data_IF_501967581818
#
_entry.id   IF_501967581818
#
_cell.length_a   1.000
_cell.length_b   1.000
_cell.length_c   1.000
_cell.angle_alpha   90.00
_cell.angle_beta   90.00
_cell.angle_gamma   90.00
#
_symmetry.space_group_name_H-M   'P 1'
#
loop_
_entity.id
_entity.type
_entity.pdbx_description
1 polymer ?
#
# COMPACT_ATOMS: atom_id res chain seq x y z
N UNK A 1 -47.69 0.82 75.76
CA UNK A 1 -47.29 0.05 74.18
C UNK A 1 -47.68 0.85 73.05
N UNK A 2 -46.86 1.77 72.26
CA UNK A 2 -47.48 2.95 71.57
C UNK A 2 -46.32 2.99 70.21
N UNK A 3 -46.79 2.24 68.85
CA UNK A 3 -46.01 2.37 68.05
C UNK A 3 -46.22 3.51 67.12
N UNK A 4 -44.42 4.41 67.20
CA UNK A 4 -45.10 5.54 66.11
C UNK A 4 -44.08 5.23 64.83
N UNK A 5 -45.37 5.57 63.61
CA UNK A 5 -45.36 5.11 62.54
C UNK A 5 -44.09 6.70 61.75
N UNK A 6 -43.18 6.46 61.44
CA UNK A 6 -42.50 7.68 61.26
C UNK A 6 -42.34 7.59 59.29
N UNK A 7 -42.94 8.44 58.64
CA UNK A 7 -43.73 8.49 57.37
C UNK A 7 -42.06 9.32 56.92
N UNK A 8 -41.15 8.56 56.07
CA UNK A 8 -40.21 9.22 54.99
C UNK A 8 -40.78 9.89 53.76
N UNK A 9 -40.38 11.41 54.09
CA UNK A 9 -41.07 11.69 52.44
C UNK A 9 -39.47 11.69 51.90
N UNK A 10 -39.75 10.91 50.80
CA UNK A 10 -38.59 10.83 49.63
C UNK A 10 -38.66 12.34 48.20
N UNK A 11 -38.06 13.42 48.23
CA UNK A 11 -37.98 14.48 47.72
C UNK A 11 -37.13 13.65 46.60
N UNK A 12 -38.07 13.69 45.20
CA UNK A 12 -37.07 13.07 44.08
C UNK A 12 -36.80 14.80 43.39
N UNK A 13 -35.59 14.90 43.26
CA UNK A 13 -34.67 15.76 42.63
C UNK A 13 -34.82 15.82 41.30
N UNK A 14 -35.28 16.60 40.55
CA UNK A 14 -35.70 16.38 39.03
C UNK A 14 -34.40 16.91 38.60
N UNK A 15 -33.07 16.23 37.69
CA UNK A 15 -31.80 16.78 37.16
C UNK A 15 -32.51 17.31 36.01
N UNK A 16 -32.76 18.11 35.52
CA UNK A 16 -32.56 18.81 34.17
C UNK A 16 -31.33 18.87 33.38
N UNK A 17 -31.06 17.58 32.55
CA UNK A 17 -30.00 17.08 31.77
C UNK A 17 -30.00 18.55 30.73
N UNK A 18 -29.31 19.40 30.42
CA UNK A 18 -28.89 20.51 29.49
C UNK A 18 -28.20 19.70 28.70
N UNK A 19 -28.72 19.09 27.41
CA UNK A 19 -28.54 18.83 25.95
C UNK A 19 -27.02 19.88 25.72
N UNK A 20 -25.91 19.78 25.54
CA UNK A 20 -25.07 20.59 25.03
C UNK A 20 -24.81 20.18 23.43
N UNK A 21 -25.60 21.12 23.09
CA UNK A 21 -25.58 21.00 21.57
C UNK A 21 -23.87 20.88 20.88
N UNK A 22 -23.12 19.86 20.62
CA UNK A 22 -22.01 20.18 20.32
C UNK A 22 -22.15 20.27 18.97
N UNK A 23 -21.70 22.11 18.35
CA UNK A 23 -21.44 22.09 17.06
C UNK A 23 -20.27 21.78 16.32
N UNK A 24 -21.00 20.72 15.44
CA UNK A 24 -19.74 20.06 14.34
C UNK A 24 -18.91 21.09 14.20
N UNK A 25 -17.56 20.46 13.99
CA UNK A 25 -16.06 21.29 14.11
C UNK A 25 -16.70 21.34 12.15
N UNK A 26 -15.97 23.30 12.32
CA UNK A 26 -16.20 23.52 10.71
C UNK A 26 -15.32 22.77 9.43
N UNK A 27 -15.75 22.25 9.04
CA UNK A 27 -16.25 21.24 7.74
C UNK A 27 -14.68 22.43 6.88
N UNK A 28 -13.58 20.95 6.93
CA UNK A 28 -12.25 21.33 6.35
C UNK A 28 -12.46 21.81 4.44
N UNK A 29 -12.16 22.64 4.29
CA UNK A 29 -12.17 22.88 2.72
C UNK A 29 -11.88 22.06 1.90
N UNK A 30 -13.11 21.74 1.11
CA UNK A 30 -12.15 20.49 -0.06
C UNK A 30 -10.89 20.88 -0.69
N UNK A 31 -10.20 20.06 -0.30
CA UNK A 31 -8.67 19.81 -1.02
C UNK A 31 -8.68 19.35 -2.35
N UNK A 32 -7.98 20.79 -2.84
CA UNK A 32 -7.54 20.84 -4.41
C UNK A 32 -7.84 19.67 -5.28
N UNK A 33 -8.55 19.53 -5.96
CA UNK A 33 -8.18 18.23 -6.90
C UNK A 33 -6.74 18.02 -7.16
N UNK A 34 -6.28 16.70 -7.15
CA UNK A 34 -4.63 16.03 -7.20
C UNK A 34 -4.41 16.02 -8.41
N UNK A 35 -3.67 17.36 -8.98
CA UNK A 35 -2.78 17.56 -9.97
C UNK A 35 -2.06 16.13 -10.00
N UNK A 36 -2.62 15.56 -11.33
CA UNK A 36 -1.64 14.84 -12.32
C UNK A 36 -0.53 14.95 -13.02
N UNK A 37 0.40 14.58 -12.33
CA UNK A 37 1.54 15.05 -13.16
C UNK A 37 1.63 14.53 -14.57
N UNK A 38 1.83 14.67 -15.94
CA UNK A 38 2.19 14.04 -16.91
C UNK A 38 2.77 12.98 -16.38
N UNK A 39 2.96 12.19 -16.65
CA UNK A 39 4.23 10.97 -16.50
C UNK A 39 5.29 10.97 -17.67
N UNK A 40 6.33 10.34 -17.36
CA UNK A 40 7.56 10.28 -18.48
C UNK A 40 7.07 9.72 -19.31
N UNK A 41 7.37 9.24 -20.87
CA UNK A 41 7.08 8.99 -22.04
C UNK A 41 7.67 7.58 -21.23
N UNK A 42 8.23 7.07 -20.55
CA UNK A 42 8.83 5.70 -20.40
C UNK A 42 7.72 5.20 -19.03
N UNK A 43 6.96 5.63 -18.63
CA UNK A 43 5.98 5.88 -17.13
C UNK A 43 5.60 4.36 -17.10
N UNK A 44 5.10 3.80 -18.18
CA UNK A 44 4.03 2.68 -18.22
C UNK A 44 4.86 1.42 -17.97
N UNK A 45 6.43 1.53 -18.98
CA UNK A 45 7.20 0.57 -19.07
C UNK A 45 7.97 0.17 -17.56
N UNK A 46 8.47 1.36 -16.75
CA UNK A 46 9.04 1.60 -15.82
C UNK A 46 8.02 1.07 -14.71
N UNK A 47 6.66 1.32 -14.55
CA UNK A 47 5.53 0.69 -13.72
C UNK A 47 5.39 -1.07 -13.79
N UNK A 48 5.79 -1.30 -15.00
CA UNK A 48 6.09 -2.84 -15.33
C UNK A 48 6.94 -3.66 -14.96
N UNK A 49 8.16 -2.90 -15.32
CA UNK A 49 9.21 -3.30 -14.24
C UNK A 49 9.02 -3.11 -12.96
N UNK A 50 8.79 -2.32 -12.19
CA UNK A 50 8.18 -2.45 -11.01
C UNK A 50 7.15 -3.57 -10.60
N UNK A 51 6.77 -4.09 -11.10
CA UNK A 51 5.44 -4.92 -10.86
C UNK A 51 6.21 -6.74 -10.78
N UNK A 52 6.94 -6.77 -11.91
CA UNK A 52 7.77 -7.71 -12.76
C UNK A 52 8.84 -7.86 -10.87
N UNK A 53 9.55 -6.75 -10.68
CA UNK A 53 10.21 -6.67 -9.39
C UNK A 53 9.60 -7.37 -7.98
N UNK A 54 8.34 -6.88 -7.83
CA UNK A 54 7.40 -7.38 -6.86
C UNK A 54 7.33 -8.65 -7.01
N UNK A 55 6.75 -9.05 -8.18
CA UNK A 55 6.44 -10.90 -8.18
C UNK A 55 7.54 -11.62 -8.03
N UNK A 56 9.04 -11.05 -8.37
CA UNK A 56 10.25 -12.03 -8.37
C UNK A 56 10.56 -12.08 -7.18
N UNK A 57 10.33 -10.84 -5.82
CA UNK A 57 10.29 -10.71 -4.69
C UNK A 57 9.46 -11.99 -3.82
N UNK A 58 8.00 -12.09 -4.60
CA UNK A 58 7.73 -12.93 -3.87
C UNK A 58 7.86 -14.20 -4.43
N UNK A 59 8.21 -14.78 -5.36
CA UNK A 59 8.17 -15.76 -5.95
C UNK A 59 9.90 -16.46 -5.15
N UNK A 60 10.72 -15.75 -5.15
CA UNK A 60 12.25 -16.25 -4.74
C UNK A 60 11.83 -15.84 -2.92
N UNK A 61 11.08 -15.28 -2.45
CA UNK A 61 10.62 -15.07 -0.91
C UNK A 61 10.18 -16.93 -0.73
N UNK A 62 9.42 -16.92 -1.67
CA UNK A 62 8.25 -18.57 -1.52
C UNK A 62 9.62 -19.43 -1.21
N UNK A 63 10.52 -19.35 -2.09
CA UNK A 63 11.54 -20.50 -2.51
C UNK A 63 13.19 -20.25 -2.03
N UNK A 64 12.67 -19.67 -0.76
CA UNK A 64 14.11 -19.04 0.32
C UNK A 64 15.30 -18.81 -0.44
N UNK A 65 15.06 -17.85 -1.95
CA UNK A 65 16.04 -17.84 -2.66
C UNK A 65 17.02 -16.74 -2.05
N UNK A 66 18.25 -16.76 -1.41
CA UNK A 66 19.33 -16.08 -1.31
C UNK A 66 18.95 -14.21 -1.47
N UNK A 67 18.45 -14.51 -3.14
CA UNK A 67 18.15 -13.08 -3.85
C UNK A 67 16.52 -12.36 -3.39
N UNK A 68 15.86 -12.99 -2.46
CA UNK A 68 14.92 -12.22 -2.39
C UNK A 68 14.60 -10.85 -1.54
N UNK A 69 16.14 -10.88 -1.12
CA UNK A 69 15.99 -9.54 -0.20
C UNK A 69 16.42 -8.16 -1.65
N UNK A 70 16.93 -8.84 -2.64
CA UNK A 70 17.71 -8.09 -3.44
C UNK A 70 16.70 -7.44 -4.50
N UNK A 71 15.77 -7.95 -4.49
CA UNK A 71 14.66 -7.49 -5.23
C UNK A 71 14.27 -6.48 -4.55
N UNK A 72 14.01 -6.15 -3.13
CA UNK A 72 13.29 -4.86 -2.60
C UNK A 72 14.87 -4.33 -2.74
N UNK A 73 15.69 -4.32 -2.35
CA UNK A 73 17.13 -3.55 -2.80
C UNK A 73 16.85 -2.88 -4.08
N UNK A 74 16.69 -3.54 -5.19
CA UNK A 74 16.82 -3.06 -6.60
C UNK A 74 15.30 -1.81 -6.73
N UNK A 75 14.47 -2.35 -5.95
CA UNK A 75 13.02 -1.52 -6.17
C UNK A 75 13.15 -0.18 -4.81
N UNK A 76 13.91 -0.66 -4.22
CA UNK A 76 14.46 1.05 -3.25
C UNK A 76 15.58 1.99 -4.21
N UNK A 77 16.47 1.29 -4.81
CA UNK A 77 17.08 1.96 -5.82
C UNK A 77 16.56 2.81 -6.79
N UNK A 78 15.22 2.14 -7.64
CA UNK A 78 14.72 2.57 -8.40
C UNK A 78 13.63 3.61 -8.01
N UNK A 79 13.25 3.88 -6.71
CA UNK A 79 12.83 4.68 -6.21
C UNK A 79 13.66 6.15 -5.85
N UNK A 80 14.35 5.86 -5.58
CA UNK A 80 15.77 7.00 -5.15
C UNK A 80 15.85 7.26 -6.69
N UNK A 81 16.12 6.68 -7.98
CA UNK A 81 16.64 7.21 -8.93
C UNK A 81 14.76 7.91 -9.85
N UNK A 82 13.84 7.20 -10.03
CA UNK A 82 12.70 7.72 -10.13
C UNK A 82 11.87 8.35 -9.97
N UNK A 83 11.83 8.23 -8.38
CA UNK A 83 10.59 8.54 -7.43
C UNK A 83 10.82 9.99 -7.18
N UNK A 84 10.89 10.49 -8.35
CA UNK A 84 11.06 12.34 -8.10
C UNK A 84 10.30 13.02 -7.18
N UNK A 85 8.96 12.68 -7.31
CA UNK A 85 7.57 13.37 -6.93
C UNK A 85 7.06 12.48 -5.94
N UNK A 86 6.51 12.84 -4.90
CA UNK A 86 5.71 11.91 -4.12
C UNK A 86 4.32 11.28 -4.61
N UNK A 87 4.12 11.62 -6.03
CA UNK A 87 3.14 10.96 -6.32
C UNK A 87 3.45 9.87 -7.68
N UNK A 88 4.73 9.96 -8.27
CA UNK A 88 5.39 8.65 -8.95
C UNK A 88 5.86 7.86 -8.16
N UNK A 89 6.61 8.41 -6.61
CA UNK A 89 7.27 7.22 -5.72
C UNK A 89 5.61 6.11 -5.65
N UNK A 90 4.51 6.95 -5.54
CA UNK A 90 3.65 6.06 -4.78
C UNK A 90 3.08 5.54 -6.32
N UNK A 91 3.31 5.50 -7.24
CA UNK A 91 2.59 4.63 -8.22
C UNK A 91 3.82 3.50 -8.46
N UNK A 92 4.96 3.78 -8.32
CA UNK A 92 5.71 2.89 -8.25
C UNK A 92 5.53 1.61 -7.93
N UNK A 93 5.85 2.01 -6.02
CA UNK A 93 5.28 1.72 -5.52
C UNK A 93 3.68 1.01 -5.11
N UNK A 94 3.09 1.10 -5.62
CA UNK A 94 2.08 0.18 -5.99
C UNK A 94 2.06 -0.69 -6.80
N UNK A 95 2.79 -0.41 -8.12
CA UNK A 95 2.87 -1.16 -9.11
C UNK A 95 3.64 -2.88 -8.35
N UNK A 96 5.13 -2.36 -7.69
CA UNK A 96 5.70 -3.55 -7.27
C UNK A 96 4.70 -4.00 -6.23
N UNK A 97 3.93 -3.73 -5.46
CA UNK A 97 3.07 -4.24 -4.38
C UNK A 97 1.82 -4.78 -4.96
N UNK A 98 1.31 -4.99 -6.37
CA UNK A 98 0.54 -5.17 -7.07
C UNK A 98 1.24 -6.86 -7.92
N UNK A 99 2.48 -6.57 -8.07
CA UNK A 99 3.27 -7.63 -8.62
C UNK A 99 3.25 -8.53 -7.30
N UNK A 100 4.25 -8.01 -6.35
CA UNK A 100 4.20 -8.84 -4.88
C UNK A 100 2.65 -10.02 -4.64
N UNK A 101 1.91 -9.49 -4.60
CA UNK A 101 0.48 -9.96 -4.25
C UNK A 101 -0.16 -10.93 -5.53
N UNK A 102 0.20 -10.67 -6.84
CA UNK A 102 -0.77 -11.24 -7.83
C UNK A 102 0.03 -12.79 -7.77
N UNK A 103 1.13 -13.39 -7.40
CA UNK A 103 1.39 -14.85 -7.45
C UNK A 103 0.78 -15.38 -5.85
N UNK A 104 0.45 -14.84 -5.26
CA UNK A 104 0.21 -15.77 -3.52
C UNK A 104 -0.78 -16.29 -3.55
N UNK A 105 -1.97 -16.14 -4.61
CA UNK A 105 -3.37 -16.89 -4.65
C UNK A 105 -2.61 -18.79 -5.39
N UNK A 106 -1.97 -18.57 -6.29
CA UNK A 106 -1.74 -19.41 -6.98
C UNK A 106 -0.35 -20.02 -6.62
N UNK A 107 0.50 -19.53 -5.96
CA UNK A 107 2.15 -19.99 -5.37
C UNK A 107 2.15 -19.77 -3.70
N UNK A 108 1.79 -20.56 -3.68
CA UNK A 108 1.43 -21.04 -1.62
C UNK A 108 2.76 -21.62 -0.82
N UNK A 109 3.15 -22.43 -1.95
CA UNK A 109 4.54 -23.37 -1.84
C UNK A 109 5.11 -23.44 -2.76
N UNK A 110 6.57 -23.31 -2.55
CA UNK A 110 7.51 -23.72 -3.51
C UNK A 110 7.54 -25.22 -4.37
N UNK A 111 7.29 -25.04 -5.41
CA UNK A 111 7.42 -25.88 -6.63
C UNK A 111 7.88 -25.72 -7.65
N UNK A 112 8.46 -26.40 -8.37
CA UNK A 112 8.87 -26.18 -9.90
C UNK A 112 8.49 -25.20 -10.54
N UNK A 113 6.98 -25.72 -10.31
CA UNK A 113 6.02 -24.07 -11.52
C UNK A 113 6.44 -23.00 -10.79
N UNK A 114 6.49 -22.60 -9.60
CA UNK A 114 7.15 -21.08 -8.61
C UNK A 114 8.33 -20.87 -9.18
N UNK A 115 9.38 -21.83 -9.49
CA UNK A 115 10.96 -21.63 -10.05
C UNK A 115 10.79 -21.03 -11.26
N UNK A 116 9.85 -22.03 -12.40
CA UNK A 116 9.91 -21.67 -13.73
C UNK A 116 8.88 -20.22 -13.67
N UNK A 117 7.85 -19.89 -13.19
CA UNK A 117 7.88 -18.59 -13.24
C UNK A 117 8.51 -17.52 -12.84
N UNK A 118 9.36 -17.48 -11.62
CA UNK A 118 10.53 -17.02 -11.50
C UNK A 118 11.60 -16.85 -12.35
N UNK A 119 11.80 -17.65 -13.21
CA UNK A 119 12.99 -17.66 -14.40
C UNK A 119 12.05 -16.97 -15.65
N UNK A 120 10.67 -16.65 -15.66
CA UNK A 120 10.38 -16.65 -17.03
C UNK A 120 10.25 -14.68 -16.67
N UNK A 121 9.91 -14.60 -15.26
CA UNK A 121 9.85 -13.33 -15.06
C UNK A 121 11.06 -12.26 -14.95
N UNK A 122 12.23 -13.03 -14.57
CA UNK A 122 13.10 -12.51 -14.92
C UNK A 122 14.25 -12.06 -15.76
N UNK A 123 13.74 -13.74 -16.72
CA UNK A 123 14.05 -12.62 -18.40
C UNK A 123 13.22 -11.76 -18.85
N UNK A 124 12.11 -11.66 -18.87
CA UNK A 124 11.09 -10.71 -19.28
C UNK A 124 11.59 -9.27 -18.38
N UNK A 125 12.31 -9.19 -16.88
CA UNK A 125 12.52 -7.63 -16.43
C UNK A 125 13.74 -7.27 -17.10
N UNK A 126 14.62 -8.31 -17.44
CA UNK A 126 15.88 -7.96 -18.33
C UNK A 126 15.40 -7.95 -19.41
N UNK A 127 14.55 -8.21 -20.00
CA UNK A 127 14.05 -7.54 -21.70
C UNK A 127 13.78 -5.97 -21.49
N UNK A 128 13.16 -5.68 -20.30
CA UNK A 128 12.23 -4.78 -20.25
C UNK A 128 13.39 -3.30 -19.82
N UNK A 129 14.11 -3.89 -18.78
CA UNK A 129 15.21 -3.09 -18.14
C UNK A 129 16.19 -2.68 -19.39
N UNK A 130 16.86 -3.37 -20.35
CA UNK A 130 17.30 -3.34 -21.43
C UNK A 130 16.48 -2.28 -22.34
N UNK A 131 15.52 -2.30 -22.78
CA UNK A 131 14.61 -1.82 -23.79
C UNK A 131 14.73 0.01 -23.02
N UNK A 132 14.55 -0.08 -21.48
CA UNK A 132 14.35 1.29 -20.94
C UNK A 132 15.90 1.67 -20.82
N UNK A 133 16.82 1.21 -20.48
CA UNK A 133 18.24 1.73 -20.72
C UNK A 133 18.57 2.28 -22.05
N UNK A 134 18.25 1.90 -23.18
CA UNK A 134 18.74 1.69 -24.34
C UNK A 134 18.22 2.95 -25.23
N UNK A 135 16.58 3.53 -24.67
CA UNK A 135 15.69 4.14 -25.01
C UNK A 135 15.67 5.73 -24.24
N UNK A 136 16.03 5.58 -23.51
CA UNK A 136 16.23 6.66 -22.40
C UNK A 136 17.24 7.23 -21.68
N UNK A 137 18.17 6.08 -21.22
CA UNK A 137 19.30 5.70 -20.44
C UNK A 137 20.68 6.24 -21.47
N UNK A 138 20.47 8.14 -21.33
CA UNK A 138 21.34 8.46 -21.87
C UNK A 138 22.54 8.76 -21.38
#
# INVERSE_FOLDING_TARGET
MIRTLTLLMAMAAVGTASAQQRNPPPAKPPEPPPVVEPGAPYEPELLRLSEVMGSLAYLRQLCEGLEAGEWRTRMTALLEAEGTTPARRERLTAAYNRGFRAYAPMHRRCTDGSREAAARLAIDGEKLSRALASRYGG
#
